data_IF_805713670891
#
_entry.id   IF_805713670891
#
_cell.length_a   1.000
_cell.length_b   1.000
_cell.length_c   1.000
_cell.angle_alpha   90.00
_cell.angle_beta   90.00
_cell.angle_gamma   90.00
#
_symmetry.space_group_name_H-M   'P 1'
#
loop_
_entity.id
_entity.type
_entity.pdbx_description
1 polymer ?
#
# COMPACT_ATOMS: atom_id res chain seq x y z
N UNK A 1 6.17 42.34 28.69
CA UNK A 1 5.52 41.14 28.01
C UNK A 1 5.78 41.06 27.40
N UNK A 2 5.48 39.80 26.42
CA UNK A 2 6.65 38.59 27.16
C UNK A 2 7.45 37.66 26.76
N UNK A 3 8.74 37.46 27.11
CA UNK A 3 8.93 36.04 28.12
C UNK A 3 8.36 35.14 28.19
N UNK A 4 7.16 34.80 26.99
CA UNK A 4 6.69 33.27 27.08
C UNK A 4 6.74 32.32 25.97
N UNK A 5 7.54 33.34 24.87
CA UNK A 5 8.05 32.50 23.96
C UNK A 5 9.43 31.59 24.37
N UNK A 6 10.30 32.18 25.02
CA UNK A 6 11.83 31.66 25.72
C UNK A 6 11.18 30.65 27.24
N UNK A 7 9.69 30.60 27.35
CA UNK A 7 9.78 29.68 28.53
C UNK A 7 9.07 28.45 27.91
N UNK A 8 7.94 28.91 26.25
CA UNK A 8 7.55 27.52 25.70
C UNK A 8 8.80 26.42 24.79
N UNK A 9 9.89 27.52 24.41
CA UNK A 9 11.27 26.50 24.29
C UNK A 9 11.67 25.27 25.54
N UNK A 10 11.74 25.96 26.53
CA UNK A 10 12.32 25.38 27.76
C UNK A 10 11.01 24.14 28.32
N UNK A 11 9.82 24.97 27.81
CA UNK A 11 8.63 23.20 28.42
C UNK A 11 8.60 22.02 27.41
N UNK A 12 8.97 22.49 25.58
CA UNK A 12 8.98 21.65 25.10
C UNK A 12 10.63 20.56 25.07
N UNK A 13 12.04 21.28 25.76
CA UNK A 13 12.90 20.62 25.82
C UNK A 13 12.49 19.58 26.97
N UNK A 14 11.77 20.31 28.34
CA UNK A 14 11.39 19.53 29.25
C UNK A 14 10.35 18.26 28.99
N UNK A 15 9.55 18.76 28.00
CA UNK A 15 8.49 17.31 27.41
C UNK A 15 9.27 16.10 26.61
N UNK A 16 10.09 16.65 25.75
CA UNK A 16 11.06 15.79 25.29
C UNK A 16 12.08 14.94 26.12
N UNK A 17 12.58 15.61 27.53
CA UNK A 17 13.45 14.82 28.64
C UNK A 17 12.11 13.66 28.90
N UNK A 18 10.81 14.44 29.50
CA UNK A 18 10.20 13.69 30.43
C UNK A 18 9.48 12.11 29.59
N UNK A 19 9.46 12.22 28.18
CA UNK A 19 9.00 11.44 27.84
C UNK A 19 10.20 9.89 27.31
N UNK A 20 11.48 10.43 28.14
CA UNK A 20 12.65 8.92 28.13
C UNK A 20 12.38 8.47 29.04
N UNK A 21 11.44 9.03 30.27
CA UNK A 21 11.56 8.80 31.73
C UNK A 21 10.53 7.50 32.01
N UNK A 22 9.86 6.78 31.18
CA UNK A 22 9.51 5.53 30.91
C UNK A 22 10.67 3.87 31.21
N UNK A 23 11.38 3.90 32.68
CA UNK A 23 12.38 3.66 32.60
C UNK A 23 12.44 2.22 31.34
N UNK A 24 13.41 2.13 30.75
CA UNK A 24 14.58 1.07 30.22
C UNK A 24 15.02 1.21 31.40
N UNK A 25 15.21 -0.55 32.06
CA UNK A 25 15.56 -0.80 32.91
C UNK A 25 17.24 -0.43 32.54
N UNK A 26 18.08 -0.10 33.22
CA UNK A 26 19.41 -0.30 33.36
C UNK A 26 20.00 -1.50 32.41
N UNK A 27 21.16 -1.12 31.57
CA UNK A 27 22.11 -2.26 30.83
C UNK A 27 22.12 -3.36 31.97
N UNK A 28 22.38 -3.49 33.23
CA UNK A 28 22.81 -4.28 34.57
C UNK A 28 21.41 -5.65 34.78
N UNK A 29 20.28 -5.47 33.48
CA UNK A 29 20.02 -6.44 34.16
C UNK A 29 19.48 -7.18 32.88
N UNK A 30 19.74 -7.04 31.68
CA UNK A 30 20.09 -7.45 30.99
C UNK A 30 21.32 -8.47 30.59
N UNK A 31 23.08 -8.22 31.68
CA UNK A 31 24.14 -8.54 31.81
C UNK A 31 23.91 -9.33 32.57
N UNK A 32 22.90 -9.63 33.18
CA UNK A 32 22.75 -10.32 34.65
C UNK A 32 22.56 -11.93 33.89
N UNK A 33 23.44 -12.53 34.90
CA UNK A 33 23.49 -13.94 34.73
C UNK A 33 22.51 -15.01 35.07
N UNK A 34 21.69 -15.45 34.62
CA UNK A 34 20.53 -16.33 35.11
C UNK A 34 20.80 -18.14 34.77
N UNK A 35 19.81 -19.17 35.49
CA UNK A 35 19.73 -20.44 34.57
C UNK A 35 18.71 -20.01 33.48
N UNK A 36 18.87 -21.02 31.96
CA UNK A 36 17.72 -20.58 31.03
C UNK A 36 16.25 -20.70 31.61
N UNK A 37 16.29 -21.43 32.25
CA UNK A 37 14.24 -21.47 32.80
C UNK A 37 14.14 -20.27 33.67
N UNK A 38 14.92 -19.36 34.49
CA UNK A 38 14.90 -17.94 35.18
C UNK A 38 15.34 -16.95 34.06
N UNK A 39 16.08 -17.20 33.04
CA UNK A 39 16.03 -16.29 31.83
C UNK A 39 14.78 -16.17 30.95
N UNK A 40 14.25 -17.81 30.61
CA UNK A 40 12.88 -17.71 30.24
C UNK A 40 11.98 -16.72 30.76
N UNK A 41 11.63 -17.12 32.19
CA UNK A 41 10.67 -16.36 32.62
C UNK A 41 11.16 -14.67 32.90
N UNK A 42 12.43 -14.43 33.22
CA UNK A 42 12.64 -12.96 32.78
C UNK A 42 12.54 -12.22 31.93
N UNK A 43 12.71 -12.87 30.69
CA UNK A 43 12.29 -12.96 29.21
C UNK A 43 10.97 -12.54 28.63
N UNK A 44 10.33 -13.09 29.54
CA UNK A 44 8.45 -12.70 29.60
C UNK A 44 8.30 -11.76 30.57
N UNK A 45 8.74 -12.05 31.34
CA UNK A 45 8.60 -10.36 32.19
C UNK A 45 9.31 -9.10 31.94
N UNK A 46 9.55 -9.04 30.77
CA UNK A 46 10.87 -8.01 30.19
C UNK A 46 10.27 -7.38 28.98
N UNK A 47 10.03 -6.13 28.37
CA UNK A 47 9.34 -6.16 27.94
C UNK A 47 10.68 -5.29 26.30
N UNK A 48 11.85 -5.33 26.87
CA UNK A 48 12.73 -5.29 25.67
C UNK A 48 13.45 -6.71 25.38
N UNK A 49 13.60 -7.96 25.68
CA UNK A 49 13.52 -8.73 25.45
C UNK A 49 13.34 -9.63 24.44
N UNK A 50 14.00 -10.07 23.57
CA UNK A 50 14.16 -10.78 22.62
C UNK A 50 14.23 -12.10 21.88
N UNK A 51 15.88 -12.32 22.91
CA UNK A 51 16.36 -13.50 22.83
C UNK A 51 17.00 -13.95 24.11
N UNK A 52 17.35 -14.91 24.56
CA UNK A 52 18.43 -15.74 25.61
C UNK A 52 19.46 -15.89 25.30
N UNK A 53 20.74 -15.58 25.54
CA UNK A 53 21.69 -16.12 25.11
C UNK A 53 22.76 -16.53 25.92
N UNK A 54 22.94 -18.13 26.11
CA UNK A 54 23.63 -18.44 27.39
C UNK A 54 24.89 -19.52 26.53
N UNK A 55 25.86 -20.17 27.08
CA UNK A 55 27.63 -20.09 26.81
C UNK A 55 27.39 -21.32 26.17
N UNK A 56 27.56 -22.13 25.37
CA UNK A 56 27.28 -23.42 24.26
C UNK A 56 27.64 -23.99 24.80
N UNK A 57 26.13 -25.19 25.20
CA UNK A 57 25.97 -26.21 25.78
C UNK A 57 25.74 -26.30 27.07
N UNK A 58 25.48 -24.80 27.66
CA UNK A 58 24.88 -24.80 29.36
C UNK A 58 23.81 -24.24 29.47
N UNK A 59 23.28 -24.89 30.31
CA UNK A 59 21.86 -23.99 31.18
C UNK A 59 22.19 -22.48 32.23
N UNK A 60 23.33 -22.50 31.71
CA UNK A 60 23.61 -21.24 33.39
C UNK A 60 24.24 -20.09 32.61
N UNK A 61 24.28 -19.44 33.11
CA UNK A 61 24.85 -18.22 32.97
C UNK A 61 24.36 -17.60 31.72
N UNK A 62 23.02 -17.40 31.62
CA UNK A 62 22.50 -17.03 30.43
C UNK A 62 21.56 -15.40 30.74
N UNK A 63 22.03 -14.87 29.80
CA UNK A 63 21.74 -13.20 29.87
C UNK A 63 20.67 -13.37 28.82
N UNK A 64 19.61 -11.73 29.02
CA UNK A 64 19.00 -11.33 27.85
C UNK A 64 19.50 -10.34 26.96
N UNK A 65 18.88 -10.34 25.65
CA UNK A 65 19.30 -9.83 24.32
C UNK A 65 18.13 -8.65 24.38
N UNK A 66 18.40 -7.89 23.77
CA UNK A 66 17.10 -6.67 23.67
C UNK A 66 17.11 -6.87 21.92
N UNK A 67 18.21 -7.25 21.19
CA UNK A 67 18.65 -7.61 19.71
C UNK A 67 18.23 -9.30 19.39
N UNK A 68 17.88 -9.75 18.41
CA UNK A 68 17.99 -11.36 17.85
C UNK A 68 19.08 -11.49 17.10
N UNK A 69 20.43 -11.35 17.18
CA UNK A 69 21.30 -11.39 15.92
C UNK A 69 21.10 -13.04 15.95
N UNK A 70 21.09 -13.79 15.12
CA UNK A 70 20.91 -14.82 15.43
C UNK A 70 21.92 -15.75 14.50
N UNK A 71 23.29 -15.29 14.78
CA UNK A 71 24.25 -15.70 14.13
C UNK A 71 24.80 -17.40 14.84
N UNK A 72 24.63 -18.17 14.19
CA UNK A 72 25.50 -19.59 14.69
C UNK A 72 27.13 -19.33 15.47
N UNK A 73 26.76 -19.21 16.29
CA UNK A 73 28.30 -18.07 16.91
C UNK A 73 28.43 -19.63 17.81
N UNK A 74 30.11 -19.88 17.75
CA UNK A 74 30.29 -20.95 18.32
C UNK A 74 30.17 -20.86 19.52
N UNK A 75 30.49 -19.94 20.41
CA UNK A 75 30.66 -19.94 21.84
C UNK A 75 29.14 -19.70 22.54
N UNK A 76 28.13 -19.97 21.90
CA UNK A 76 26.74 -19.25 22.79
C UNK A 76 25.46 -19.67 22.22
N UNK A 77 25.06 -20.63 23.08
CA UNK A 77 23.70 -20.98 22.28
C UNK A 77 22.32 -20.00 22.47
N UNK A 78 21.91 -19.62 21.42
CA UNK A 78 20.46 -18.65 21.53
C UNK A 78 19.35 -19.19 21.62
N UNK A 79 18.37 -19.42 22.76
CA UNK A 79 16.99 -19.21 23.12
C UNK A 79 16.32 -18.53 22.47
N UNK A 80 14.63 -18.80 21.94
CA UNK A 80 14.14 -17.62 21.59
C UNK A 80 12.58 -17.82 22.53
N UNK A 81 12.17 -16.91 23.20
CA UNK A 81 10.66 -16.90 23.44
C UNK A 81 9.95 -17.39 22.63
N UNK A 82 9.93 -18.67 22.86
CA UNK A 82 9.04 -19.35 21.96
C UNK A 82 7.69 -19.61 22.60
N UNK A 83 6.52 -19.21 22.31
CA UNK A 83 4.99 -19.11 22.54
C UNK A 83 4.65 -20.25 22.03
N UNK A 84 3.60 -20.99 22.66
CA UNK A 84 2.97 -22.10 22.08
C UNK A 84 1.61 -22.04 22.34
N UNK A 85 0.50 -21.48 21.37
CA UNK A 85 -0.64 -21.36 21.24
C UNK A 85 -1.45 -22.79 22.10
N UNK A 86 -2.69 -22.23 22.32
CA UNK A 86 -3.60 -23.30 22.86
C UNK A 86 -3.91 -24.57 22.10
N UNK A 87 -3.48 -24.56 20.13
CA UNK A 87 -3.27 -25.60 19.91
C UNK A 87 -1.88 -26.20 19.23
N UNK A 88 -1.36 -25.71 20.01
CA UNK A 88 0.30 -26.57 20.05
C UNK A 88 1.09 -25.80 18.75
N UNK A 89 0.76 -24.78 18.30
CA UNK A 89 1.65 -23.62 17.18
C UNK A 89 2.73 -22.80 17.92
N UNK A 90 3.54 -23.06 17.87
CA UNK A 90 5.06 -22.16 17.87
C UNK A 90 4.89 -20.94 17.32
N UNK A 91 4.30 -19.85 18.47
CA UNK A 91 4.18 -18.55 18.25
C UNK A 91 5.90 -17.91 18.21
N UNK A 92 6.40 -17.82 17.02
CA UNK A 92 7.63 -16.62 17.45
C UNK A 92 7.76 -15.62 16.24
N UNK A 93 8.18 -14.16 16.92
CA UNK A 93 8.76 -13.24 15.70
C UNK A 93 9.70 -13.26 14.84
N UNK A 94 10.23 -15.21 14.76
CA UNK A 94 10.82 -14.78 13.50
C UNK A 94 10.22 -15.40 12.26
N UNK A 95 10.85 -14.88 11.31
CA UNK A 95 10.12 -15.13 9.78
C UNK A 95 10.67 -16.71 9.68
N UNK A 96 9.30 -18.07 9.37
CA UNK A 96 9.72 -19.20 8.47
C UNK A 96 11.40 -19.14 7.88
N UNK A 97 11.87 -20.17 7.75
CA UNK A 97 13.33 -20.38 7.03
C UNK A 97 12.91 -19.71 5.30
N UNK A 98 11.88 -20.96 5.11
CA UNK A 98 11.70 -20.44 3.74
C UNK A 98 11.28 -19.01 3.43
N UNK A 99 10.95 -18.30 4.13
CA UNK A 99 10.02 -16.93 4.13
C UNK A 99 10.90 -16.37 2.81
N UNK A 100 12.52 -15.75 2.99
CA UNK A 100 12.84 -15.12 2.11
C UNK A 100 13.30 -16.20 0.74
N UNK A 101 12.67 -17.32 0.48
CA UNK A 101 12.91 -17.92 -1.08
C UNK A 101 11.76 -17.46 -1.44
N UNK A 102 10.23 -18.08 -0.96
CA UNK A 102 9.41 -17.58 -1.03
C UNK A 102 9.33 -15.81 -1.58
N UNK A 103 9.69 -14.48 -1.27
CA UNK A 103 9.85 -13.70 -2.23
C UNK A 103 10.34 -13.43 -3.09
N UNK A 104 10.74 -14.48 -3.95
CA UNK A 104 11.42 -14.79 -5.05
C UNK A 104 10.17 -14.89 -6.17
N UNK A 105 9.26 -15.53 -5.67
CA UNK A 105 7.97 -15.65 -6.16
C UNK A 105 7.21 -14.45 -6.52
N UNK A 106 7.14 -14.20 -7.62
CA UNK A 106 5.87 -13.23 -8.14
C UNK A 106 4.93 -12.30 -6.91
N UNK A 107 3.97 -13.61 -6.53
CA UNK A 107 2.94 -13.03 -5.55
C UNK A 107 3.55 -12.69 -4.80
N UNK A 108 4.05 -13.29 -4.05
CA UNK A 108 4.55 -13.05 -2.58
C UNK A 108 5.41 -11.90 -2.01
N UNK A 109 4.70 -10.99 -1.51
CA UNK A 109 5.19 -9.97 -0.81
C UNK A 109 5.23 -9.56 0.70
N UNK A 110 6.61 -9.42 1.19
CA UNK A 110 6.96 -9.59 2.64
C UNK A 110 5.88 -8.15 3.03
N UNK A 111 5.65 -8.44 4.82
CA UNK A 111 5.31 -7.48 5.72
C UNK A 111 6.49 -7.44 6.50
N UNK A 112 6.72 -6.04 7.10
CA UNK A 112 7.85 -5.79 7.80
C UNK A 112 6.83 -4.53 8.74
N UNK A 113 7.54 -4.33 10.01
CA UNK A 113 7.36 -3.40 11.24
C UNK A 113 7.46 -2.00 10.86
N UNK A 114 7.33 -0.81 11.51
CA UNK A 114 7.88 0.32 11.21
C UNK A 114 10.03 0.20 11.21
N UNK A 115 10.37 -0.44 11.71
CA UNK A 115 11.59 0.09 11.65
C UNK A 115 12.19 -1.28 10.43
N UNK A 116 11.44 -1.59 9.93
CA UNK A 116 11.94 -2.37 8.78
C UNK A 116 11.91 -4.37 9.25
N UNK A 117 11.81 -4.78 10.14
CA UNK A 117 11.96 -5.91 10.31
C UNK A 117 10.64 -6.82 9.88
N UNK A 118 11.17 -7.74 9.18
CA UNK A 118 10.43 -8.64 8.52
C UNK A 118 9.46 -9.23 9.38
N UNK A 119 7.77 -9.26 9.13
CA UNK A 119 7.45 -10.65 10.21
C UNK A 119 7.22 -11.82 9.63
N UNK A 120 6.13 -12.89 10.51
CA UNK A 120 5.90 -13.71 9.84
C UNK A 120 4.76 -13.71 8.98
N UNK A 121 4.36 -12.76 7.89
CA UNK A 121 2.86 -12.56 7.25
C UNK A 121 3.62 -12.47 5.90
N UNK A 122 3.14 -12.82 5.22
CA UNK A 122 2.84 -12.83 3.68
C UNK A 122 2.06 -12.42 2.86
N UNK A 123 1.88 -11.06 2.14
CA UNK A 123 0.89 -11.35 1.09
C UNK A 123 0.76 -11.86 -0.10
N UNK A 124 -0.36 -12.46 -0.35
CA UNK A 124 -0.32 -12.43 -1.77
C UNK A 124 -1.37 -11.57 -2.42
N UNK A 125 -0.83 -11.10 -3.69
CA UNK A 125 -0.89 -9.83 -4.19
C UNK A 125 -0.92 -10.11 -5.75
N UNK A 126 -1.12 -10.77 -6.59
CA UNK A 126 -1.38 -11.45 -7.52
C UNK A 126 -2.45 -12.91 -7.69
N UNK A 127 -2.99 -13.83 -8.48
CA UNK A 127 -3.38 -15.15 -8.89
C UNK A 127 -1.75 -15.70 -8.67
N UNK A 128 -1.73 -16.76 -7.54
CA UNK A 128 -0.83 -18.20 -7.58
C UNK A 128 -1.24 -18.62 -8.66
N UNK A 129 0.18 -19.24 -9.08
CA UNK A 129 0.15 -20.39 -10.37
C UNK A 129 0.06 -21.81 -9.72
N UNK A 130 0.30 -22.75 -10.16
CA UNK A 130 0.04 -23.94 -10.09
C UNK A 130 1.12 -24.37 -9.02
N UNK A 131 2.43 -23.81 -9.06
CA UNK A 131 3.92 -23.83 -8.21
C UNK A 131 3.59 -23.34 -6.78
N UNK A 132 3.40 -21.84 -7.37
CA UNK A 132 3.10 -21.03 -6.01
C UNK A 132 1.99 -21.72 -5.18
N UNK A 133 0.41 -21.97 -5.66
CA UNK A 133 0.15 -22.67 -4.88
C UNK A 133 0.45 -24.03 -4.01
N UNK A 134 1.68 -24.96 -4.52
CA UNK A 134 1.93 -26.13 -3.80
C UNK A 134 3.29 -25.20 -2.62
N UNK A 135 3.56 -24.04 -2.97
CA UNK A 135 3.91 -23.42 -2.07
C UNK A 135 3.32 -23.01 -0.98
N UNK A 136 2.20 -21.74 -1.45
CA UNK A 136 1.07 -21.72 -0.07
C UNK A 136 0.64 -22.77 0.75
N UNK A 137 0.31 -24.23 -0.07
CA UNK A 137 -0.67 -25.56 0.99
C UNK A 137 0.78 -25.77 1.36
N UNK A 138 2.08 -25.84 1.06
CA UNK A 138 2.99 -26.24 2.22
C UNK A 138 3.46 -25.75 3.14
N UNK A 139 3.34 -23.95 3.23
CA UNK A 139 3.75 -23.28 4.21
C UNK A 139 2.41 -22.73 4.85
N UNK A 140 0.96 -23.02 4.67
CA UNK A 140 0.19 -21.86 4.80
C UNK A 140 -0.38 -21.92 6.53
N UNK A 141 0.24 -23.20 7.12
CA UNK A 141 -0.14 -23.57 8.53
C UNK A 141 0.81 -22.48 9.57
N UNK A 142 2.62 -22.60 8.74
CA UNK A 142 3.48 -21.83 9.62
C UNK A 142 3.61 -20.49 9.36
N UNK A 143 3.44 -19.57 8.03
CA UNK A 143 2.73 -18.60 7.92
C UNK A 143 2.09 -17.97 7.64
N UNK A 144 1.20 -17.23 7.69
CA UNK A 144 0.24 -16.07 7.79
C UNK A 144 0.05 -15.63 6.79
N UNK A 145 -0.30 -16.20 5.52
CA UNK A 145 -0.99 -15.59 4.44
C UNK A 145 -2.51 -15.11 4.30
N UNK A 146 -2.14 -13.29 3.66
CA UNK A 146 -3.07 -12.76 3.48
C UNK A 146 -3.49 -12.42 2.30
N UNK A 147 -4.46 -12.35 1.41
CA UNK A 147 -5.00 -11.83 0.02
C UNK A 147 -5.04 -10.14 0.28
N UNK A 148 -4.48 -9.65 -1.02
CA UNK A 148 -4.83 -8.44 -1.45
C UNK A 148 -4.80 -8.16 -2.72
N UNK A 149 -5.88 -6.68 -2.84
CA UNK A 149 -6.22 -6.64 -3.65
C UNK A 149 -5.15 -5.79 -4.43
N UNK A 150 -4.77 -5.99 -5.47
CA UNK A 150 -3.68 -4.80 -6.24
C UNK A 150 -3.14 -5.04 -7.99
N UNK A 151 -3.66 -6.45 -8.21
CA UNK A 151 -3.55 -6.77 -9.79
C UNK A 151 -4.91 -6.86 -10.16
N UNK A 152 -4.98 -6.17 -11.30
CA UNK A 152 -6.51 -5.97 -12.49
C UNK A 152 -7.60 -5.92 -11.29
N UNK A 153 -8.44 -7.71 -11.44
CA UNK A 153 -9.79 -7.74 -10.74
C UNK A 153 -9.29 -8.66 -9.68
N UNK A 154 -8.35 -8.98 -9.32
CA UNK A 154 -8.18 -10.13 -8.24
C UNK A 154 -8.52 -9.46 -6.74
N UNK A 155 -8.89 -10.44 -5.82
CA UNK A 155 -9.17 -11.44 -6.30
C UNK A 155 -10.30 -12.52 -7.33
N UNK A 156 -11.14 -11.36 -7.88
CA UNK A 156 -11.98 -12.22 -9.15
C UNK A 156 -11.76 -12.55 -9.96
N UNK A 157 -12.18 -13.32 -10.02
CA UNK A 157 -11.63 -14.15 -12.14
C UNK A 157 -12.36 -13.16 -13.01
N UNK A 158 -11.52 -12.83 -14.04
CA UNK A 158 -11.83 -12.52 -15.31
C UNK A 158 -12.85 -13.19 -15.42
N UNK A 159 -14.16 -12.64 -16.22
CA UNK A 159 -15.12 -12.86 -16.27
C UNK A 159 -14.49 -13.95 -17.56
N UNK A 160 -15.29 -15.03 -18.00
CA UNK A 160 -15.11 -16.05 -19.30
C UNK A 160 -13.37 -16.72 -18.97
N UNK A 161 -12.82 -16.83 -17.49
CA UNK A 161 -12.15 -17.64 -16.83
C UNK A 161 -12.45 -19.20 -16.51
N UNK A 162 -11.79 -19.84 -17.24
CA UNK A 162 -11.82 -21.29 -17.14
C UNK A 162 -10.88 -21.97 -15.61
N UNK A 163 -10.04 -20.42 -15.19
CA UNK A 163 -9.79 -20.87 -13.73
C UNK A 163 -10.42 -21.50 -12.73
N UNK A 164 -10.37 -22.70 -11.68
CA UNK A 164 -10.72 -23.61 -10.97
C UNK A 164 -10.79 -22.65 -9.36
N UNK A 165 -9.56 -22.22 -9.65
CA UNK A 165 -9.09 -21.93 -7.90
C UNK A 165 -9.93 -20.72 -7.89
N UNK A 166 -10.55 -20.82 -6.21
CA UNK A 166 -10.85 -20.05 -5.59
C UNK A 166 -10.10 -18.90 -4.52
N UNK A 167 -9.50 -17.84 -4.58
CA UNK A 167 -8.47 -16.63 -4.27
C UNK A 167 -9.66 -16.39 -3.47
N UNK A 168 -11.13 -16.29 -3.03
CA UNK A 168 -11.67 -16.13 -2.23
C UNK A 168 -12.00 -16.32 -1.13
N UNK A 169 -12.01 -18.02 -0.94
CA UNK A 169 -11.71 -18.52 -0.17
C UNK A 169 -10.59 -18.86 0.43
N UNK A 170 -9.25 -18.95 -0.51
CA UNK A 170 -8.27 -19.17 -0.23
C UNK A 170 -7.25 -19.33 1.06
N UNK A 171 -7.39 -17.76 1.35
CA UNK A 171 -6.33 -17.18 2.49
C UNK A 171 -7.83 -17.35 3.61
N UNK A 172 -7.40 -17.06 5.21
CA UNK A 172 -7.80 -16.70 6.33
C UNK A 172 -8.09 -15.00 6.35
N UNK A 173 -7.46 -14.14 5.89
CA UNK A 173 -8.15 -13.00 5.77
C UNK A 173 -7.77 -12.51 4.05
N UNK A 174 -8.51 -11.24 4.09
CA UNK A 174 -7.81 -10.55 2.47
C UNK A 174 -8.31 -9.16 2.74
N UNK A 175 -7.29 -8.07 2.22
CA UNK A 175 -6.89 -6.34 1.87
C UNK A 175 -8.12 -6.53 0.85
N UNK A 176 -8.78 -5.96 1.04
CA UNK A 176 -10.02 -6.05 -0.44
C UNK A 176 -10.22 -4.65 -0.88
N UNK A 177 -11.09 -4.25 -2.17
CA UNK A 177 -11.45 -3.14 -2.91
C UNK A 177 -12.83 -3.16 -3.32
N UNK A 178 -13.31 -4.33 -2.74
CA UNK A 178 -14.89 -4.77 -2.75
C UNK A 178 -15.91 -3.85 -1.74
N UNK A 179 -17.22 -2.81 -2.80
CA UNK A 179 -17.93 -2.33 -2.08
C UNK A 179 -19.22 -3.19 -0.75
N UNK A 180 -19.06 -4.67 -1.41
CA UNK A 180 -19.99 -5.39 -0.41
C UNK A 180 -19.04 -6.41 -0.40
N UNK A 181 -18.20 -6.68 0.44
CA UNK A 181 -17.44 -7.60 0.75
C UNK A 181 -17.95 -8.81 1.30
N UNK A 182 -19.05 -8.75 2.58
CA UNK A 182 -19.51 -10.10 2.89
C UNK A 182 -20.19 -10.75 2.07
N UNK A 183 -20.85 -9.79 0.73
CA UNK A 183 -21.98 -10.28 -0.78
C UNK A 183 -20.57 -11.55 -1.30
N UNK A 184 -19.19 -10.78 -1.54
CA UNK A 184 -17.83 -11.62 -2.24
C UNK A 184 -17.60 -12.54 -1.36
N UNK A 185 -17.13 -12.44 -0.13
CA UNK A 185 -15.64 -13.66 0.76
C UNK A 185 -16.48 -14.40 1.17
N UNK A 186 -16.48 -15.57 1.51
CA UNK A 186 -16.91 -16.74 2.17
C UNK A 186 -16.56 -16.01 3.65
N UNK A 187 -17.57 -16.12 4.58
CA UNK A 187 -17.53 -15.55 5.94
C UNK A 187 -16.51 -16.02 6.93
N UNK A 188 -15.77 -17.09 6.47
CA UNK A 188 -14.37 -17.58 7.27
C UNK A 188 -13.06 -16.19 7.28
N UNK A 189 -13.44 -16.04 6.09
CA UNK A 189 -12.45 -14.58 5.59
C UNK A 189 -12.47 -13.74 6.41
N UNK A 190 -11.41 -12.40 6.86
CA UNK A 190 -11.42 -11.79 7.92
C UNK A 190 -11.18 -11.08 6.87
N UNK A 191 -12.05 -9.78 6.42
CA UNK A 191 -11.50 -8.65 5.75
C UNK A 191 -11.29 -7.37 5.53
N UNK A 192 -10.41 -6.41 5.48
CA UNK A 192 -9.69 -5.24 5.46
C UNK A 192 -10.44 -4.23 4.24
N UNK A 193 -10.65 -3.24 4.36
CA UNK A 193 -11.23 -2.44 3.04
C UNK A 193 -9.51 -1.81 2.99
N UNK A 194 -8.54 -2.05 2.53
CA UNK A 194 -7.17 -1.57 2.19
C UNK A 194 -6.73 -2.36 0.67
N UNK A 195 -5.55 -0.96 0.30
CA UNK A 195 -5.17 -1.56 -1.63
C UNK A 195 -3.63 -1.09 -0.98
N UNK A 196 -2.51 -2.14 -2.19
CA UNK A 196 -1.19 -0.93 -2.02
C UNK A 196 -1.30 0.08 -2.18
N UNK A 197 -2.07 1.07 -2.46
CA UNK A 197 -2.06 1.93 -2.91
C UNK A 197 -2.01 2.91 -1.77
N UNK A 198 -2.83 2.46 -0.55
CA UNK A 198 -2.77 3.40 0.43
C UNK A 198 -1.50 3.17 1.16
N UNK A 199 -0.66 2.44 0.64
CA UNK A 199 0.98 3.43 1.40
C UNK A 199 1.91 3.52 0.19
N UNK A 200 1.16 4.13 -1.19
CA UNK A 200 1.80 4.53 -2.47
C UNK A 200 1.81 6.38 -2.00
N UNK A 201 1.56 7.29 -1.26
CA UNK A 201 1.93 8.60 -0.56
C UNK A 201 3.45 8.83 -1.40
N UNK A 202 3.48 9.57 -2.16
CA UNK A 202 4.73 10.14 -2.34
C UNK A 202 4.84 11.62 -1.51
N UNK A 203 6.19 11.78 -0.86
CA UNK A 203 6.65 12.76 0.51
C UNK A 203 6.89 14.27 -1.10
N UNK A 204 5.93 14.73 -0.93
CA UNK A 204 5.67 16.13 -2.06
C UNK A 204 5.53 17.20 -1.24
N UNK A 205 6.40 18.60 -1.60
CA UNK A 205 6.14 19.96 -1.03
C UNK A 205 4.39 20.19 -1.52
N UNK A 206 3.51 20.97 -0.44
CA UNK A 206 2.26 21.25 -1.05
C UNK A 206 2.10 22.07 -2.10
N UNK A 207 0.69 22.18 -2.95
CA UNK A 207 0.72 23.09 -3.96
C UNK A 207 1.01 24.48 -4.12
N UNK A 208 2.01 25.03 -4.69
CA UNK A 208 1.78 26.80 -4.84
C UNK A 208 0.44 26.66 -5.42
N UNK A 209 -0.31 28.06 -5.60
CA UNK A 209 -1.52 28.22 -5.73
C UNK A 209 -1.18 29.25 -6.43
N UNK A 210 0.34 29.89 -6.59
CA UNK A 210 0.31 31.28 -7.22
C UNK A 210 0.83 30.85 -8.30
N UNK A 211 1.08 29.23 -9.00
CA UNK A 211 1.49 29.00 -10.42
C UNK A 211 0.12 28.04 -10.92
N UNK A 212 -0.51 29.27 -12.23
CA UNK A 212 -1.62 28.71 -12.67
C UNK A 212 -1.33 27.04 -13.30
N UNK A 213 -2.59 26.43 -13.46
CA UNK A 213 -1.90 24.85 -14.07
C UNK A 213 -2.75 24.89 -15.06
N UNK A 214 -1.38 24.02 -15.99
CA UNK A 214 -1.05 24.24 -17.64
C UNK A 214 -1.95 23.68 -18.36
N UNK A 215 -2.48 22.42 -18.26
CA UNK A 215 -3.22 21.14 -18.58
C UNK A 215 -4.68 21.24 -17.74
N UNK A 216 -5.73 20.82 -18.42
CA UNK A 216 -7.16 20.59 -17.45
C UNK A 216 -7.11 18.97 -17.10
N UNK A 217 -6.24 17.76 -17.98
CA UNK A 217 -6.19 16.60 -17.07
C UNK A 217 -4.88 15.76 -17.97
N UNK A 218 -5.02 15.18 -16.85
CA UNK A 218 -3.75 13.89 -17.38
C UNK A 218 -4.25 12.79 -17.63
N UNK A 219 -3.93 12.20 -18.20
CA UNK A 219 -4.00 10.39 -18.35
C UNK A 219 -3.36 9.47 -18.22
N UNK A 220 -3.19 8.25 -17.47
CA UNK A 220 -1.48 8.05 -17.45
C UNK A 220 -1.90 6.06 -17.97
N UNK A 221 -1.21 5.82 -19.23
CA UNK A 221 -1.81 4.66 -19.79
C UNK A 221 -0.67 3.47 -20.02
N UNK A 222 -0.99 2.90 -20.66
CA UNK A 222 0.32 1.84 -20.86
C UNK A 222 1.29 1.83 -22.32
N UNK A 223 2.45 1.54 -22.56
CA UNK A 223 2.91 1.88 -23.93
C UNK A 223 2.77 0.46 -24.45
N UNK A 224 2.46 -0.74 -24.17
CA UNK A 224 2.64 -1.87 -24.32
C UNK A 224 1.56 -2.53 -25.59
N UNK A 225 0.63 -1.51 -25.68
CA UNK A 225 -0.18 -1.72 -26.99
C UNK A 225 -0.21 -0.99 -27.96
N UNK A 226 0.83 0.67 -27.82
CA UNK A 226 0.89 1.45 -28.65
C UNK A 226 0.37 0.88 -30.63
N UNK A 227 1.29 -1.22 -30.98
CA UNK A 227 1.08 -1.07 -31.96
C UNK A 227 -0.29 -1.62 -32.22
N UNK A 228 -0.93 -1.81 -31.84
CA UNK A 228 -2.23 -2.41 -31.77
C UNK A 228 -3.42 -1.34 -31.80
N UNK A 229 -2.61 -0.03 -31.56
CA UNK A 229 -4.27 1.13 -31.38
C UNK A 229 -4.70 0.66 -29.85
N UNK A 230 -3.99 0.00 -28.65
CA UNK A 230 -4.61 -0.10 -27.52
C UNK A 230 -5.62 -1.57 -27.34
N UNK A 231 -5.87 -1.89 -28.53
CA UNK A 231 -6.64 -3.53 -28.35
C UNK A 231 -6.23 -4.63 -27.74
N UNK A 232 -4.95 -4.34 -27.17
CA UNK A 232 -4.55 -5.42 -25.89
C UNK A 232 -5.10 -5.37 -24.70
N UNK A 233 -4.08 -6.15 -24.01
CA UNK A 233 -4.20 -5.76 -22.40
C UNK A 233 -4.04 -4.80 -21.60
N UNK A 234 -3.29 -3.84 -22.42
CA UNK A 234 -2.89 -2.46 -21.80
C UNK A 234 -4.05 -1.77 -21.95
N UNK A 235 -4.69 -1.42 -23.06
CA UNK A 235 -5.61 -0.80 -23.58
C UNK A 235 -6.99 -1.31 -23.07
N UNK A 236 -7.18 -2.59 -22.93
CA UNK A 236 -8.30 -3.02 -22.16
C UNK A 236 -8.40 -2.35 -20.56
N UNK A 237 -7.48 -2.97 -19.85
CA UNK A 237 -7.01 -2.47 -18.40
C UNK A 237 -7.20 -1.09 -18.06
N UNK A 238 -6.56 -0.16 -18.73
CA UNK A 238 -6.78 1.34 -19.06
C UNK A 238 -7.94 1.77 -19.09
N UNK A 239 -8.86 1.03 -20.03
CA UNK A 239 -9.92 1.40 -20.56
C UNK A 239 -9.80 2.31 -21.73
N UNK A 240 -8.84 2.27 -22.86
CA UNK A 240 -8.74 3.10 -23.64
C UNK A 240 -9.78 3.39 -24.81
N UNK A 241 -10.37 2.18 -25.18
CA UNK A 241 -12.05 2.34 -25.92
C UNK A 241 -12.72 3.55 -25.40
N UNK A 242 -13.05 3.56 -24.19
CA UNK A 242 -13.82 4.45 -23.59
C UNK A 242 -12.97 5.67 -23.43
N UNK A 243 -12.06 6.00 -23.34
CA UNK A 243 -10.36 7.29 -23.25
C UNK A 243 -11.02 7.63 -24.80
N UNK A 244 -11.15 7.03 -25.71
CA UNK A 244 -10.83 8.10 -27.22
C UNK A 244 -12.63 8.31 -27.44
N UNK A 245 -13.42 7.65 -26.97
CA UNK A 245 -14.74 8.51 -26.98
C UNK A 245 -14.83 9.32 -25.97
N UNK A 246 -14.47 9.69 -24.75
CA UNK A 246 -14.52 10.97 -23.75
C UNK A 246 -13.70 12.24 -24.23
N UNK A 247 -12.28 11.57 -25.01
CA UNK A 247 -11.76 12.35 -25.72
C UNK A 247 -12.09 13.40 -26.68
N UNK A 248 -13.47 13.01 -27.78
CA UNK A 248 -14.33 13.07 -28.64
C UNK A 248 -14.74 14.50 -28.25
N UNK A 249 -15.24 14.47 -27.12
CA UNK A 249 -16.39 15.23 -26.55
C UNK A 249 -15.47 16.22 -25.59
N UNK A 250 -14.36 15.67 -24.51
CA UNK A 250 -13.82 16.50 -24.04
C UNK A 250 -12.98 17.70 -25.12
N UNK A 251 -12.34 17.17 -26.10
CA UNK A 251 -11.37 18.40 -26.84
C UNK A 251 -12.59 18.99 -27.78
N UNK A 252 -13.24 18.03 -28.31
CA UNK A 252 -14.53 18.92 -29.09
C UNK A 252 -15.68 19.40 -29.03
N UNK A 253 -16.23 19.63 -27.82
CA UNK A 253 -17.17 20.33 -27.07
C UNK A 253 -16.99 21.19 -26.29
N UNK A 254 -16.12 20.63 -24.76
CA UNK A 254 -15.70 21.16 -23.69
C UNK A 254 -14.09 22.06 -24.32
N UNK A 255 -13.44 21.87 -25.27
CA UNK A 255 -12.28 22.27 -25.72
C UNK A 255 -11.34 22.44 -24.42
N UNK A 256 -11.14 21.02 -24.05
CA UNK A 256 -10.01 20.63 -22.74
C UNK A 256 -8.56 20.09 -24.00
N UNK A 257 -7.88 21.05 -22.91
CA UNK A 257 -6.00 20.27 -22.78
C UNK A 257 -5.75 19.39 -21.94
N UNK A 258 -4.84 18.34 -22.18
CA UNK A 258 -4.31 17.06 -21.95
C UNK A 258 -3.26 16.51 -21.93
N UNK A 259 -2.65 16.13 -20.99
CA UNK A 259 -1.12 14.82 -21.10
C UNK A 259 -2.04 13.41 -21.05
N UNK A 260 -1.89 12.49 -22.30
CA UNK A 260 -1.77 11.30 -22.45
C UNK A 260 -0.60 11.04 -21.92
N UNK A 261 -0.26 9.99 -21.01
CA UNK A 261 1.14 9.80 -20.44
C UNK A 261 1.34 8.61 -21.06
N UNK A 262 2.29 7.48 -21.55
CA UNK A 262 2.68 6.56 -22.37
C UNK A 262 1.66 6.08 -23.33
N UNK A 263 1.32 6.97 -24.23
CA UNK A 263 0.54 6.66 -25.10
C UNK A 263 1.46 6.42 -26.73
N UNK A 264 3.03 6.76 -26.37
CA UNK A 264 3.47 6.22 -27.87
C UNK A 264 4.53 4.92 -26.94
N UNK A 265 5.00 4.46 -28.30
CA UNK A 265 5.62 3.33 -28.40
C UNK A 265 7.37 4.11 -27.72
N UNK A 266 8.24 3.10 -27.28
CA UNK A 266 9.82 3.38 -26.63
C UNK A 266 10.35 3.90 -27.65
N UNK A 267 9.84 4.07 -28.90
CA UNK A 267 10.82 4.25 -29.73
C UNK A 267 10.19 5.59 -30.59
N UNK A 268 9.02 6.38 -30.10
CA UNK A 268 8.64 7.57 -30.37
C UNK A 268 8.11 7.89 -31.72
N UNK A 269 7.51 6.41 -32.66
CA UNK A 269 7.75 6.56 -33.69
C UNK A 269 5.96 6.40 -34.16
N UNK A 270 5.24 5.43 -33.37
CA UNK A 270 3.82 5.73 -33.22
C UNK A 270 3.27 6.18 -31.67
N UNK A 271 2.23 6.07 -31.94
CA UNK A 271 1.14 6.72 -31.10
C UNK A 271 -0.30 6.26 -30.94
N UNK A 272 -0.44 5.92 -29.58
CA UNK A 272 -2.54 5.71 -29.95
C UNK A 272 -3.18 6.90 -30.61
N UNK A 273 -4.32 6.47 -31.08
CA UNK A 273 -5.03 7.50 -32.32
C UNK A 273 -5.69 8.14 -31.35
N UNK A 274 -5.88 9.05 -31.73
CA UNK A 274 -6.92 10.40 -31.04
C UNK A 274 -8.12 10.90 -31.65
N UNK A 275 -8.69 11.27 -31.47
CA UNK A 275 -9.95 12.10 -32.05
C UNK A 275 -9.41 13.45 -33.01
N UNK A 276 -9.69 13.55 -34.21
CA UNK A 276 -9.04 14.85 -34.55
C UNK A 276 -9.68 16.27 -33.88
N UNK A 277 -10.31 16.37 -33.46
CA UNK A 277 -10.72 17.46 -32.42
C UNK A 277 -9.92 17.79 -31.15
N UNK A 278 -8.83 16.23 -31.26
CA UNK A 278 -7.78 16.44 -30.04
C UNK A 278 -6.64 17.00 -30.76
N UNK A 279 -6.43 16.89 -32.02
CA UNK A 279 -5.22 17.36 -32.32
C UNK A 279 -4.85 19.30 -32.04
N UNK A 280 -3.74 19.04 -31.44
CA UNK A 280 -2.84 20.34 -31.22
C UNK A 280 -3.50 20.56 -29.26
N UNK A 281 -4.33 19.88 -28.63
CA UNK A 281 -4.66 20.26 -27.71
C UNK A 281 -4.15 19.11 -26.38
N UNK A 282 -3.36 17.60 -27.11
CA UNK A 282 -3.08 16.99 -26.59
C UNK A 282 -1.79 16.52 -26.68
N UNK A 283 -0.42 16.54 -25.41
CA UNK A 283 0.91 16.09 -25.22
C UNK A 283 0.29 14.56 -25.03
N UNK A 284 1.32 14.06 -26.02
CA UNK A 284 1.40 12.57 -26.00
C UNK A 284 2.50 11.96 -25.79
N UNK A 285 3.05 11.25 -24.27
CA UNK A 285 4.13 10.65 -24.13
C UNK A 285 4.64 9.43 -24.78
N UNK A 286 6.46 9.08 -24.62
CA UNK A 286 6.38 7.56 -24.25
C UNK A 286 6.18 7.41 -22.72
N UNK A 287 6.78 6.18 -22.38
CA UNK A 287 7.00 6.14 -21.05
C UNK A 287 7.75 6.65 -20.66
N UNK A 288 7.57 7.35 -19.65
CA UNK A 288 8.23 8.18 -18.59
C UNK A 288 9.24 7.66 -17.30
N UNK A 289 10.33 7.17 -17.67
CA UNK A 289 11.16 6.01 -16.61
C UNK A 289 11.40 7.14 -15.15
N UNK A 290 11.61 8.60 -15.62
CA UNK A 290 11.77 8.75 -13.73
C UNK A 290 9.84 9.41 -13.36
N UNK A 291 9.73 8.62 -12.14
CA UNK A 291 8.32 9.42 -11.49
C UNK A 291 8.01 10.53 -11.41
N UNK A 292 9.00 10.99 -11.06
CA UNK A 292 9.24 12.47 -11.12
C UNK A 292 8.47 13.61 -13.05
N UNK A 293 9.05 12.74 -13.38
CA UNK A 293 8.42 13.13 -14.75
C UNK A 293 6.92 13.30 -15.09
N UNK A 294 6.54 12.56 -14.79
CA UNK A 294 4.61 11.84 -14.47
C UNK A 294 4.25 12.64 -13.61
N UNK A 295 4.66 12.75 -12.81
CA UNK A 295 4.24 14.49 -11.58
C UNK A 295 4.41 15.37 -12.10
N UNK A 296 5.80 15.85 -12.50
CA UNK A 296 5.86 17.07 -13.41
C UNK A 296 4.47 17.61 -14.20
N UNK A 297 4.13 16.38 -14.83
CA UNK A 297 2.29 17.00 -15.63
C UNK A 297 1.39 16.95 -14.78
N UNK A 298 1.22 15.94 -13.87
CA UNK A 298 -0.08 16.05 -12.90
C UNK A 298 -0.60 17.06 -12.13
N UNK A 299 1.18 17.55 -11.61
CA UNK A 299 0.87 19.05 -10.75
C UNK A 299 0.22 19.92 -11.66
N UNK A 300 0.93 19.88 -13.25
CA UNK A 300 0.44 20.87 -13.98
C UNK A 300 -1.16 21.03 -14.12
N UNK A 301 -1.72 19.39 -13.82
CA UNK A 301 -3.25 19.39 -14.39
C UNK A 301 -4.30 19.83 -13.60
N UNK A 302 -5.64 20.31 -14.07
CA UNK A 302 -6.57 20.37 -13.28
C UNK A 302 -7.12 19.64 -11.89
N UNK A 303 -7.35 18.19 -12.95
CA UNK A 303 -7.23 17.03 -12.52
C UNK A 303 -6.61 15.46 -13.14
N UNK A 304 -6.84 14.18 -12.26
CA UNK A 304 -6.63 13.28 -12.78
C UNK A 304 -7.69 12.66 -13.34
N UNK A 305 -7.60 12.21 -14.56
CA UNK A 305 -8.68 11.19 -14.98
C UNK A 305 -8.39 9.78 -15.07
N UNK A 306 -9.17 8.78 -14.45
CA UNK A 306 -9.19 7.65 -13.96
C UNK A 306 -10.19 6.83 -14.62
N UNK A 307 -10.68 6.79 -15.68
CA UNK A 307 -11.35 5.94 -16.36
C UNK A 307 -11.45 4.14 -16.69
N UNK A 308 -9.94 3.85 -15.83
CA UNK A 308 -10.45 2.52 -15.86
C UNK A 308 -11.26 1.89 -14.85
N UNK A 309 -11.79 0.39 -15.31
CA UNK A 309 -12.63 -0.61 -14.44
C UNK A 309 -11.76 -1.56 -13.80
N UNK A 310 -10.71 -2.05 -14.26
CA UNK A 310 -9.92 -3.16 -14.38
C UNK A 310 -8.84 -3.06 -13.63
N UNK A 311 -9.01 -1.97 -12.34
CA UNK A 311 -7.70 -1.67 -11.35
C UNK A 311 -8.26 -1.80 -10.05
N UNK A 312 -7.83 -2.97 -9.27
CA UNK A 312 -7.76 -2.88 -7.85
C UNK A 312 -7.13 -1.77 -6.72
N UNK A 313 -5.97 -1.61 -7.56
CA UNK A 313 -5.08 -0.69 -6.62
C UNK A 313 -4.27 0.43 -7.44
N UNK A 314 -5.32 1.46 -7.95
CA UNK A 314 -4.77 2.47 -8.98
C UNK A 314 -3.70 3.70 -8.09
N UNK A 315 -2.68 3.37 -8.15
CA UNK A 315 -1.86 4.09 -7.81
C UNK A 315 -1.81 5.71 -7.95
N UNK A 316 -1.97 5.84 -9.08
CA UNK A 316 -2.47 7.20 -10.13
C UNK A 316 -3.48 7.88 -9.16
N UNK A 317 -3.86 7.33 -8.31
CA UNK A 317 -5.28 8.46 -7.22
C UNK A 317 -4.69 8.86 -6.35
N UNK A 318 -3.44 7.79 -5.52
CA UNK A 318 -3.00 8.32 -4.26
C UNK A 318 -1.86 9.24 -4.01
N UNK A 319 -1.52 9.14 -5.34
CA UNK A 319 -0.32 9.66 -6.26
C UNK A 319 -0.89 11.18 -6.73
N UNK A 320 -1.72 11.53 -7.39
CA UNK A 320 -2.41 12.54 -8.04
C UNK A 320 -3.29 13.77 -6.28
N UNK A 321 -3.45 12.39 -5.32
CA UNK A 321 -4.30 12.97 -4.09
C UNK A 321 -2.72 14.08 -3.59
N UNK A 322 -2.03 13.32 -3.40
CA UNK A 322 -0.56 13.69 -2.54
C UNK A 322 -0.08 14.75 -3.18
N UNK A 323 -0.34 15.18 -4.31
CA UNK A 323 0.30 16.07 -5.05
C UNK A 323 -0.85 17.74 -5.38
N UNK A 324 -1.87 17.61 -4.85
CA UNK A 324 -2.98 18.34 -4.07
C UNK A 324 -3.87 18.31 -5.87
N UNK A 325 -3.98 17.21 -6.50
CA UNK A 325 -4.50 17.12 -7.37
C UNK A 325 -6.28 16.28 -7.45
N UNK A 326 -7.51 16.88 -7.84
CA UNK A 326 -8.30 15.95 -7.78
C UNK A 326 -8.45 14.74 -8.50
N UNK A 327 -9.38 13.75 -8.64
CA UNK A 327 -9.52 12.86 -9.72
C UNK A 327 -10.78 12.75 -10.06
N UNK A 328 -11.13 12.67 -11.24
CA UNK A 328 -12.10 12.27 -11.72
C UNK A 328 -12.25 10.41 -12.45
N UNK A 329 -13.20 9.57 -11.42
CA UNK A 329 -12.80 8.49 -11.17
C UNK A 329 -14.26 7.36 -12.09
N UNK A 330 -13.92 6.85 -12.50
CA UNK A 330 -15.10 5.69 -13.06
C UNK A 330 -15.49 4.90 -11.69
N UNK A 331 -17.14 5.11 -11.76
CA UNK A 331 -17.66 4.71 -10.65
C UNK A 331 -17.51 3.67 -10.26
N UNK A 332 -17.33 2.51 -11.51
CA UNK A 332 -17.41 0.90 -11.75
C UNK A 332 -15.88 0.47 -11.66
N UNK A 333 -14.78 1.43 -10.98
CA UNK A 333 -13.54 0.76 -10.92
C UNK A 333 -13.36 0.26 -9.63
N UNK A 334 -12.86 -1.09 -9.94
CA UNK A 334 -12.83 -2.39 -8.99
C UNK A 334 -12.04 -1.70 -7.60
N UNK A 335 -10.99 -1.06 -7.69
CA UNK A 335 -10.85 -0.23 -6.30
C UNK A 335 -9.69 1.42 -6.55
N UNK A 336 -10.09 1.54 -5.69
CA UNK A 336 -9.68 3.35 -5.48
C UNK A 336 -10.61 3.98 -5.32
N UNK A 337 -12.27 3.70 -5.38
CA UNK A 337 -13.41 4.37 -5.36
C UNK A 337 -13.15 4.91 -3.76
N UNK A 338 -12.99 4.58 -2.91
CA UNK A 338 -12.88 4.92 -1.82
C UNK A 338 -12.14 6.25 -1.52
N UNK A 339 -11.26 6.60 -2.23
CA UNK A 339 -10.43 8.25 -2.16
C UNK A 339 -11.33 8.86 -2.85
N UNK A 340 -12.31 8.54 -3.21
CA UNK A 340 -13.41 9.94 -4.26
C UNK A 340 -14.41 10.19 -2.98
N UNK A 341 -14.59 11.64 -2.93
CA UNK A 341 -15.53 12.19 -1.81
C UNK A 341 -15.38 13.79 -2.15
N UNK A 342 -16.14 14.69 -1.61
CA UNK A 342 -16.09 15.93 -1.48
C UNK A 342 -15.16 16.79 -1.65
N UNK A 343 -13.65 16.30 -0.95
CA UNK A 343 -12.43 16.80 -0.89
C UNK A 343 -11.76 16.68 -2.05
N UNK A 344 -12.02 15.58 -2.67
CA UNK A 344 -10.66 14.43 -3.44
C UNK A 344 -11.70 14.67 -4.90
N UNK A 345 -12.27 14.84 -5.64
CA UNK A 345 -12.72 14.28 -6.55
C UNK A 345 -14.25 14.39 -7.07
N UNK A 346 -14.51 13.91 -8.18
CA UNK A 346 -15.71 13.54 -8.92
C UNK A 346 -15.65 11.98 -9.39
N UNK A 347 -17.27 11.34 -8.83
CA UNK A 347 -17.49 10.17 -9.80
C UNK A 347 -18.08 10.44 -11.33
N UNK A 348 -17.58 9.16 -12.53
CA UNK A 348 -18.43 9.32 -13.32
C UNK A 348 -18.93 7.72 -13.84
N UNK A 349 -20.04 7.46 -14.57
CA UNK A 349 -20.35 6.22 -15.00
C UNK A 349 -19.75 5.96 -16.15
N UNK A 350 -20.23 6.43 -17.27
CA UNK A 350 -19.95 6.33 -18.66
C UNK A 350 -20.71 7.80 -19.52
N UNK A 351 -20.72 7.87 -20.41
CA UNK A 351 -20.92 8.69 -21.96
C UNK A 351 -22.34 9.62 -21.63
N UNK A 352 -22.91 8.88 -20.75
CA UNK A 352 -24.43 9.36 -20.41
C UNK A 352 -23.99 10.68 -19.49
N UNK A 353 -23.11 10.54 -18.71
CA UNK A 353 -22.94 11.51 -17.64
C UNK A 353 -21.68 11.76 -17.63
N UNK A 354 -20.83 11.71 -17.88
CA UNK A 354 -19.46 11.95 -17.97
C UNK A 354 -19.25 13.43 -18.17
N UNK A 355 -20.28 14.10 -18.82
CA UNK A 355 -20.10 15.28 -19.11
C UNK A 355 -20.02 16.30 -18.09
N UNK A 356 -21.19 15.57 -17.02
CA UNK A 356 -21.93 16.76 -15.95
C UNK A 356 -21.00 16.84 -15.07
N UNK A 357 -19.86 15.29 -14.84
CA UNK A 357 -19.46 15.03 -13.89
C UNK A 357 -17.08 16.27 -14.03
N UNK A 358 -17.71 16.25 -15.80
CA UNK A 358 -16.35 16.79 -16.19
C UNK A 358 -16.47 18.47 -15.96
N UNK A 359 -18.19 19.33 -16.02
CA UNK A 359 -18.14 20.23 -15.73
C UNK A 359 -17.60 20.70 -13.96
N UNK A 360 -18.39 19.86 -13.20
CA UNK A 360 -18.32 19.84 -11.74
C UNK A 360 -16.60 19.97 -11.22
N UNK A 361 -16.18 19.11 -11.66
CA UNK A 361 -14.76 18.56 -11.43
C UNK A 361 -13.61 20.17 -11.68
N UNK A 362 -14.11 20.33 -13.18
CA UNK A 362 -13.45 21.66 -13.49
C UNK A 362 -13.66 22.96 -12.74
N UNK A 363 -15.36 22.98 -12.27
CA UNK A 363 -15.49 23.77 -11.63
C UNK A 363 -14.63 23.91 -10.17
N UNK A 364 -14.80 22.95 -9.45
CA UNK A 364 -14.27 22.76 -8.45
C UNK A 364 -12.61 22.61 -8.06
N UNK A 365 -12.35 22.40 -9.28
CA UNK A 365 -10.79 22.86 -9.34
C UNK A 365 -10.12 24.19 -9.76
N UNK A 366 -11.19 24.81 -10.31
CA UNK A 366 -10.49 26.22 -10.07
C UNK A 366 -10.90 27.30 -9.18
N UNK A 367 -12.08 26.78 -8.50
CA UNK A 367 -12.04 27.52 -6.95
C UNK A 367 -11.40 27.28 -5.64
N UNK A 368 -10.63 28.22 -4.97
CA UNK A 368 -9.65 28.17 -4.20
C UNK A 368 -10.21 27.09 -2.94
N UNK A 369 -9.51 26.03 -2.50
CA UNK A 369 -9.68 25.36 -1.34
C UNK A 369 -11.45 24.42 -1.68
N UNK A 370 -11.97 24.34 -2.85
CA UNK A 370 -12.76 23.54 -2.99
C UNK A 370 -12.54 21.93 -3.06
N UNK A 371 -11.66 21.68 -3.64
CA UNK A 371 -11.27 20.29 -2.83
C UNK A 371 -9.89 20.81 -2.18
N UNK A 372 -9.62 19.45 -1.21
CA UNK A 372 -8.36 19.93 -0.28
C UNK A 372 -7.57 18.44 -0.38
N UNK A 373 -7.50 17.96 -1.72
CA UNK A 373 -7.12 16.10 -1.81
C UNK A 373 -5.85 15.91 -1.48
N UNK A 374 -4.68 16.97 -1.41
CA UNK A 374 -3.43 16.39 -0.29
C UNK A 374 -4.00 16.45 1.19
N UNK A 375 -4.36 17.54 2.10
CA UNK A 375 -5.61 17.36 3.21
C UNK A 375 -6.23 16.05 3.61
N UNK A 376 -6.70 15.51 2.72
CA UNK A 376 -7.32 14.88 3.15
C UNK A 376 -6.80 13.24 3.11
N UNK A 377 -5.95 13.58 1.90
CA UNK A 377 -4.95 11.73 1.78
C UNK A 377 -3.88 11.65 2.64
N UNK A 378 -3.40 12.78 3.12
CA UNK A 378 -2.30 12.82 4.30
C UNK A 378 -3.29 12.29 5.74
N UNK A 379 -4.44 12.64 5.68
CA UNK A 379 -4.71 12.35 7.66
C UNK A 379 -5.79 11.59 6.83
N UNK A 380 -5.72 10.28 6.25
CA UNK A 380 -6.48 8.86 5.80
C UNK A 380 -5.37 8.35 5.72
N UNK A 381 -4.25 8.09 5.10
CA UNK A 381 -3.67 7.58 4.03
C UNK A 381 -2.35 7.33 4.31
N UNK A 382 -1.39 6.86 3.46
CA UNK A 382 0.11 6.84 4.33
C UNK A 382 0.66 5.98 5.07
N UNK A 383 1.83 5.20 5.21
CA UNK A 383 2.11 4.32 5.62
C UNK A 383 2.19 4.08 7.46
N UNK A 384 1.95 5.37 8.11
CA UNK A 384 1.39 5.56 9.65
C UNK A 384 -0.23 4.81 9.30
N UNK A 385 -0.91 5.92 9.15
CA UNK A 385 -2.27 5.39 9.22
C UNK A 385 -3.15 4.29 8.59
N UNK A 386 -2.57 3.98 7.06
CA UNK A 386 -2.63 2.92 6.84
C UNK A 386 -1.90 1.48 7.65
N UNK A 387 -0.60 1.84 7.68
CA UNK A 387 0.32 0.58 8.79
C UNK A 387 -0.39 0.25 10.13
N UNK A 388 -0.84 1.31 10.72
CA UNK A 388 -1.57 1.22 12.49
C UNK A 388 -2.95 0.49 11.68
N UNK A 389 -3.28 0.57 11.32
CA UNK A 389 -4.81 -0.33 10.61
C UNK A 389 -4.77 -1.46 10.14
N UNK A 390 -3.77 -1.84 9.44
CA UNK A 390 -3.19 -2.72 9.18
C UNK A 390 -2.49 -3.66 10.56
N UNK A 391 -2.02 -2.93 11.25
CA UNK A 391 -1.29 -3.51 12.54
C UNK A 391 -3.01 -4.12 13.69
N UNK A 392 -3.79 -4.01 13.24
CA UNK A 392 -5.24 -3.55 14.16
C UNK A 392 -5.80 -4.80 13.73
N UNK A 393 -6.00 -5.05 12.69
CA UNK A 393 -6.52 -5.55 11.79
C UNK A 393 -6.00 -7.35 12.48
N UNK A 394 -4.45 -7.17 11.80
CA UNK A 394 -3.70 -8.94 12.35
C UNK A 394 -4.04 -8.81 13.90
N UNK A 395 -3.82 -8.01 14.76
CA UNK A 395 -3.49 -8.46 16.49
C UNK A 395 -5.52 -8.83 16.68
N UNK A 396 -6.48 -8.24 16.14
CA UNK A 396 -7.77 -8.41 16.12
C UNK A 396 -8.40 -9.74 15.85
N UNK A 397 -7.49 -10.60 14.46
CA UNK A 397 -8.47 -11.71 13.83
C UNK A 397 -6.98 -12.76 13.70
N UNK A 398 -5.50 -12.59 13.98
CA UNK A 398 -4.82 -13.17 14.13
C UNK A 398 -3.57 -13.14 15.15
N UNK A 399 -4.00 -13.22 16.07
CA UNK A 399 -2.98 -13.02 17.64
C UNK A 399 -2.84 -14.72 17.94
N UNK A 400 -3.27 -15.03 17.48
CA UNK A 400 -3.41 -16.59 17.83
C UNK A 400 -2.43 -17.12 16.45
N UNK A 401 -2.35 -16.57 15.63
CA UNK A 401 -1.30 -17.03 14.79
C UNK A 401 0.00 -16.77 14.17
N UNK A 402 0.13 -15.38 14.90
CA UNK A 402 1.24 -15.05 15.12
C UNK A 402 1.39 -14.27 16.08
N UNK A 403 3.12 -13.67 16.45
CA UNK A 403 3.77 -13.09 17.33
C UNK A 403 4.35 -11.81 16.62
N UNK A 404 3.85 -10.64 16.78
CA UNK A 404 5.34 -9.67 15.87
C UNK A 404 5.79 -9.15 17.14
N UNK A 405 6.85 -8.80 17.08
CA UNK A 405 7.98 -8.16 17.56
C UNK A 405 7.34 -6.67 18.69
N UNK A 406 7.87 -6.90 20.03
CA UNK A 406 7.21 -6.04 20.61
C UNK A 406 7.60 -4.73 20.54
N UNK A 407 7.01 -3.59 20.73
CA UNK A 407 6.96 -2.16 20.54
C UNK A 407 6.70 -1.79 18.46
N UNK A 408 6.15 -2.95 17.67
CA UNK A 408 5.44 -2.71 16.79
C UNK A 408 4.13 -1.74 16.45
N UNK A 409 4.34 -0.32 16.07
CA UNK A 409 3.44 0.70 15.93
C UNK A 409 2.24 0.84 15.23
N UNK A 410 2.80 0.27 13.22
CA UNK A 410 2.33 -0.05 12.50
C UNK A 410 3.11 -1.21 11.30
N UNK A 411 2.39 -1.74 10.72
CA UNK A 411 3.31 -2.99 9.54
C UNK A 411 2.85 -2.13 8.49
N UNK A 412 3.82 -2.40 7.20
CA UNK A 412 3.71 -1.69 5.50
C UNK A 412 4.78 -3.04 4.97
N UNK A 413 4.59 -3.06 3.95
CA UNK A 413 5.00 -3.62 2.64
C UNK A 413 5.14 -3.08 1.31
#
# INVERSE_FOLDING_TARGET
MPLEAVQQSAAAAAAVANLRSREAKTPQEAATQRSLLDSKAACLAEDSCVAIVCPRGKESGCTLRAIANSVDYAYEDCYEQIEVDEAGHILSTRVHPAYNDLLKEYPFQQVTTQTGNQVNIMLVRSPPNGVQQKLYQKYKDDILFLGISSMNDYPLKREGSHDKADYLGMFPGFLHMMREPEKVFPPHVKTLLMSQSDFSLPDVPARDYSVPKKYDFTYSASDCDVESDGTGWCGWSKNWTFVKEALGMMCGELNLTGVLVATKNKANTKAYSIPDSCKGKMIQTTYLARQQDYFDYLKQSRFAFLPQIHDASPRVSSQALAHDVPILMNWYIQGGWKYVSEHTGEFFHDMSDIRQSLLKILKGADEPHHYEPRKWALEHYGNRHSGERLLKFVEDNFADRIKLPKGTKYLLF
#
